data_IF_269712753989
#
_entry.id   IF_269712753989
#
_cell.length_a   1.000
_cell.length_b   1.000
_cell.length_c   1.000
_cell.angle_alpha   90.00
_cell.angle_beta   90.00
_cell.angle_gamma   90.00
#
_symmetry.space_group_name_H-M   'P 1'
#
loop_
_entity.id
_entity.type
_entity.pdbx_description
1 polymer ?
#
# COMPACT_ATOMS: atom_id res chain seq x y z
N UNK A 1 18.85 -11.30 -35.73
CA UNK A 1 18.56 -10.64 -34.32
C UNK A 1 17.17 -10.77 -33.66
N UNK A 2 17.86 -11.85 -32.50
CA UNK A 2 15.92 -11.60 -31.20
C UNK A 2 15.86 -10.28 -30.79
N UNK A 3 14.83 -9.74 -31.04
CA UNK A 3 13.96 -8.54 -30.79
C UNK A 3 14.24 -8.45 -29.21
N UNK A 4 14.85 -7.66 -28.46
CA UNK A 4 14.81 -7.77 -27.24
C UNK A 4 13.50 -6.71 -26.58
N UNK A 5 11.82 -7.20 -26.19
CA UNK A 5 11.28 -6.88 -26.22
C UNK A 5 11.84 -6.66 -24.18
N UNK A 6 11.95 -5.51 -24.10
CA UNK A 6 12.22 -5.09 -22.42
C UNK A 6 11.17 -4.99 -22.22
N UNK A 7 11.17 -6.20 -21.02
CA UNK A 7 10.45 -7.29 -19.95
C UNK A 7 9.45 -5.52 -19.46
N UNK A 8 9.00 -5.40 -19.63
CA UNK A 8 8.43 -4.00 -18.68
C UNK A 8 8.31 -4.47 -17.41
N UNK A 9 8.87 -3.76 -16.67
CA UNK A 9 9.39 -4.43 -15.23
C UNK A 9 8.44 -4.20 -14.48
N UNK A 10 7.44 -5.10 -14.14
CA UNK A 10 6.03 -4.25 -13.42
C UNK A 10 6.52 -4.27 -12.04
N UNK A 11 6.48 -2.98 -11.62
CA UNK A 11 6.67 -1.96 -10.27
C UNK A 11 5.33 -2.45 -9.79
N UNK A 12 5.38 -3.01 -8.29
CA UNK A 12 4.45 -3.26 -7.60
C UNK A 12 4.09 -1.79 -6.53
N UNK A 13 2.77 -1.58 -6.28
CA UNK A 13 2.46 -0.18 -5.38
C UNK A 13 3.48 0.06 -4.62
N UNK A 14 4.63 -0.67 -4.20
CA UNK A 14 5.66 -0.58 -2.83
C UNK A 14 6.88 -0.43 -3.41
N UNK A 15 6.70 -0.06 -4.85
CA UNK A 15 8.69 0.24 -5.77
C UNK A 15 9.27 -1.46 -5.55
N UNK A 16 8.65 -2.11 -5.37
CA UNK A 16 9.37 -3.81 -5.20
C UNK A 16 9.44 -4.46 -6.55
N UNK A 17 9.70 -5.32 -6.96
CA UNK A 17 9.55 -6.02 -8.63
C UNK A 17 8.87 -7.63 -7.84
N UNK A 18 8.20 -7.70 -8.07
CA UNK A 18 6.74 -8.91 -8.29
C UNK A 18 6.92 -9.97 -8.78
N UNK A 19 6.59 -11.11 -9.04
CA UNK A 19 5.67 -11.66 -10.18
C UNK A 19 3.95 -11.63 -10.04
N UNK A 20 3.15 -11.36 -11.20
CA UNK A 20 1.85 -11.43 -11.09
C UNK A 20 0.93 -11.81 -9.85
N UNK A 21 1.15 -13.14 -9.43
CA UNK A 21 0.52 -14.11 -8.62
C UNK A 21 1.12 -13.83 -7.21
N UNK A 22 2.19 -13.54 -7.15
CA UNK A 22 2.84 -13.08 -6.18
C UNK A 22 2.20 -11.38 -5.38
N UNK A 23 1.68 -10.59 -6.20
CA UNK A 23 1.46 -9.36 -6.30
C UNK A 23 -0.18 -9.60 -5.67
N UNK A 24 -1.02 -10.61 -6.36
CA UNK A 24 -2.36 -11.36 -6.17
C UNK A 24 -2.49 -11.55 -4.84
N UNK A 25 -1.34 -12.62 -4.12
CA UNK A 25 -0.93 -13.39 -3.62
C UNK A 25 -0.95 -12.19 -1.83
N UNK A 26 -0.19 -10.90 -1.85
CA UNK A 26 0.15 -9.69 -1.00
C UNK A 26 -1.60 -9.15 -1.19
N UNK A 27 -2.00 -9.25 -2.01
CA UNK A 27 -2.88 -8.02 -2.30
C UNK A 27 -3.88 -8.90 -1.13
N UNK A 28 -4.50 -10.05 -1.53
CA UNK A 28 -5.18 -11.03 -0.66
C UNK A 28 -5.16 -10.97 0.87
N UNK A 29 -3.71 -11.78 0.81
CA UNK A 29 -3.37 -11.74 2.82
C UNK A 29 -3.84 -10.07 3.41
N UNK A 30 -3.04 -8.97 2.89
CA UNK A 30 -3.49 -7.96 3.31
C UNK A 30 -4.65 -7.28 3.80
N UNK A 31 -5.45 -7.80 2.77
CA UNK A 31 -7.19 -7.88 2.84
C UNK A 31 -7.59 -8.13 3.99
N UNK A 32 -7.64 -9.65 3.54
CA UNK A 32 -7.65 -11.19 4.58
C UNK A 32 -7.49 -10.71 6.30
N UNK A 33 -6.19 -10.08 6.47
CA UNK A 33 -5.95 -9.36 7.97
C UNK A 33 -7.11 -8.08 8.60
N UNK A 34 -6.99 -7.08 7.31
CA UNK A 34 -7.89 -6.48 7.57
C UNK A 34 -9.29 -5.98 7.48
N UNK A 35 -10.34 -7.26 7.10
CA UNK A 35 -11.65 -7.43 6.41
C UNK A 35 -12.49 -7.55 7.79
N UNK A 36 -11.93 -7.82 8.92
CA UNK A 36 -12.54 -8.22 10.48
C UNK A 36 -12.32 -6.81 11.14
N UNK A 37 -13.76 -7.27 12.05
CA UNK A 37 -13.54 -5.58 13.35
C UNK A 37 -12.50 -5.25 13.75
N UNK A 38 -11.68 -5.75 14.60
CA UNK A 38 -10.40 -5.90 14.81
C UNK A 38 -9.61 -5.06 13.68
N UNK A 39 -9.18 -6.09 12.82
CA UNK A 39 -8.18 -5.28 11.68
C UNK A 39 -8.77 -4.11 11.14
N UNK A 40 -10.09 -3.46 10.68
CA UNK A 40 -10.35 -2.25 10.44
C UNK A 40 -10.33 -1.12 11.91
N UNK A 41 -10.09 -1.74 12.93
CA UNK A 41 -10.12 -0.88 13.94
C UNK A 41 -8.58 -0.75 13.80
N UNK A 42 -7.48 -1.97 13.81
CA UNK A 42 -6.18 -1.41 13.79
C UNK A 42 -6.17 -0.39 12.33
N UNK A 43 -6.74 -0.77 10.83
CA UNK A 43 -6.31 0.15 10.44
C UNK A 43 -7.02 1.39 10.26
N UNK A 44 -8.17 1.73 10.88
CA UNK A 44 -8.45 3.08 11.23
C UNK A 44 -7.38 3.88 12.18
N UNK A 45 -6.95 2.99 13.26
CA UNK A 45 -6.27 3.66 14.39
C UNK A 45 -4.70 4.31 13.66
N UNK A 46 -3.86 3.20 12.21
CA UNK A 46 -2.50 3.31 12.02
C UNK A 46 -3.28 4.98 10.94
N UNK A 47 -4.35 4.87 10.37
CA UNK A 47 -4.86 6.12 9.70
C UNK A 47 -4.65 7.24 10.30
N UNK A 48 -5.33 7.25 11.58
CA UNK A 48 -5.59 8.79 12.43
C UNK A 48 -4.08 8.81 13.37
N UNK A 49 -3.71 8.34 13.21
CA UNK A 49 -1.75 8.72 13.06
C UNK A 49 -0.29 8.63 12.35
N UNK A 50 -1.48 9.03 10.85
CA UNK A 50 -0.59 8.99 10.15
C UNK A 50 -0.94 9.81 8.95
N UNK A 51 -2.26 9.54 7.93
CA UNK A 51 -2.47 9.84 7.34
C UNK A 51 -3.16 11.26 7.50
N UNK A 52 -4.08 11.21 8.68
CA UNK A 52 -5.09 12.24 8.72
C UNK A 52 -4.55 12.98 9.87
N UNK A 53 -3.13 12.71 10.67
CA UNK A 53 -2.66 13.36 11.68
C UNK A 53 -2.12 14.43 10.54
N UNK A 54 -2.24 15.91 11.16
CA UNK A 54 -1.98 17.35 10.67
C UNK A 54 -1.07 17.18 11.11
N UNK A 55 0.13 18.07 11.04
CA UNK A 55 1.57 18.93 11.18
C UNK A 55 1.48 20.16 11.29
N UNK A 56 1.28 20.87 13.03
CA UNK A 56 1.36 22.44 12.46
C UNK A 56 2.85 23.36 11.83
N UNK A 57 2.50 24.24 11.57
CA UNK A 57 4.13 25.13 10.65
C UNK A 57 5.37 24.93 11.51
N UNK A 58 5.46 24.67 12.84
CA UNK A 58 6.77 24.65 12.90
C UNK A 58 7.74 22.70 12.65
N UNK A 59 6.73 21.86 12.31
CA UNK A 59 7.69 20.85 12.05
C UNK A 59 9.00 20.99 11.13
N UNK A 60 9.65 20.38 12.17
CA UNK A 60 11.14 20.28 10.82
C UNK A 60 10.88 19.07 9.94
N UNK A 61 11.65 19.25 8.97
CA UNK A 61 12.06 18.93 7.84
C UNK A 61 12.15 17.28 7.75
N UNK A 62 13.33 17.03 9.07
CA UNK A 62 13.63 15.26 9.12
C UNK A 62 12.42 15.05 9.71
N UNK A 63 11.76 15.24 10.59
CA UNK A 63 10.00 14.99 11.84
C UNK A 63 9.06 14.75 10.37
N UNK A 64 8.60 15.55 9.14
CA UNK A 64 8.13 15.76 8.03
C UNK A 64 8.58 14.09 7.43
N UNK A 65 9.67 14.25 7.42
CA UNK A 65 9.70 12.88 6.21
C UNK A 65 9.61 11.28 6.86
N UNK A 66 9.61 11.67 8.10
CA UNK A 66 9.15 10.56 9.40
C UNK A 66 7.78 10.05 9.00
N UNK A 67 6.78 11.40 9.33
CA UNK A 67 5.42 11.07 8.64
C UNK A 67 5.31 10.98 7.46
N UNK A 68 5.87 11.28 6.61
CA UNK A 68 5.69 11.15 5.30
C UNK A 68 5.77 9.71 4.90
N UNK A 69 6.77 9.07 5.55
CA UNK A 69 7.22 7.23 5.47
C UNK A 69 6.19 6.71 5.93
N UNK A 70 5.27 7.11 7.27
CA UNK A 70 4.23 6.79 7.71
C UNK A 70 3.13 6.70 6.98
N UNK A 71 2.58 7.64 6.51
CA UNK A 71 1.98 7.85 5.23
C UNK A 71 2.10 6.78 4.12
N UNK A 72 3.28 6.98 3.52
CA UNK A 72 2.86 6.34 2.20
C UNK A 72 2.85 4.51 3.03
N UNK A 73 3.65 3.91 4.40
CA UNK A 73 3.31 3.08 4.33
C UNK A 73 1.84 2.01 4.94
N UNK A 74 0.86 3.32 5.12
CA UNK A 74 -0.06 3.15 5.34
C UNK A 74 -1.30 3.25 4.03
N UNK A 75 -0.61 3.92 2.94
CA UNK A 75 -1.36 4.13 1.38
C UNK A 75 -0.86 3.01 0.67
N UNK A 76 0.09 2.32 1.30
CA UNK A 76 0.10 1.05 0.84
C UNK A 76 -0.67 -0.58 0.70
N UNK A 77 -1.07 -0.21 2.24
CA UNK A 77 -2.00 -1.29 2.60
C UNK A 77 -3.69 -0.90 2.30
N UNK A 78 -3.71 0.35 2.09
CA UNK A 78 -4.95 0.56 1.28
C UNK A 78 -5.41 0.08 0.00
N UNK A 79 -4.08 0.58 -0.71
CA UNK A 79 -4.04 -0.03 -2.44
C UNK A 79 -3.81 -1.01 -2.52
N UNK A 80 -3.24 -1.91 -1.93
CA UNK A 80 -3.26 -3.51 -1.71
C UNK A 80 -4.69 -4.01 -1.24
N UNK A 81 -5.54 -3.65 -0.66
CA UNK A 81 -6.56 -3.85 -0.18
C UNK A 81 -7.76 -3.52 -1.33
N UNK A 82 -7.67 -2.23 -2.08
CA UNK A 82 -8.38 -2.09 -3.38
C UNK A 82 -8.36 -2.42 -3.92
N UNK A 83 -6.78 -2.99 -4.75
CA UNK A 83 -6.78 -3.78 -5.40
C UNK A 83 -7.40 -5.16 -6.08
N UNK A 84 -7.22 -5.99 -4.95
CA UNK A 84 -7.82 -7.11 -4.28
C UNK A 84 -9.45 -7.16 -4.63
N UNK A 85 -9.99 -6.04 -4.37
CA UNK A 85 -11.68 -5.69 -4.07
C UNK A 85 -12.25 -5.37 -5.52
N UNK A 86 -11.27 -4.82 -6.57
CA UNK A 86 -10.84 -4.73 -7.99
C UNK A 86 -10.94 -6.14 -8.70
N UNK A 87 -9.85 -6.84 -8.23
CA UNK A 87 -9.65 -8.12 -9.14
C UNK A 87 -11.18 -8.94 -8.66
N UNK A 88 -11.55 -9.17 -7.66
CA UNK A 88 -12.53 -10.30 -7.12
C UNK A 88 -14.29 -9.60 -8.00
N UNK A 89 -14.83 -8.27 -8.12
CA UNK A 89 -15.24 -7.75 -8.87
C UNK A 89 -15.48 -7.61 -10.46
N UNK A 90 -14.42 -7.89 -11.44
CA UNK A 90 -14.42 -8.07 -12.53
C UNK A 90 -14.37 -9.44 -13.13
N UNK A 91 -13.99 -10.55 -11.93
CA UNK A 91 -14.64 -12.46 -12.25
C UNK A 91 -15.90 -12.42 -11.79
#
# INVERSE_FOLDING_TARGET
MPSNKEKTTYRSIDGFVRSPDDERRLNHAVTSVFKGDEGRLVLNYLKSISINAVSGPEIGANQLFHKEGMRFLVAIIEDRITKHNKENKSG
#
